data_IF_656651856867
#
_entry.id   IF_656651856867
#
_cell.length_a   1.000
_cell.length_b   1.000
_cell.length_c   1.000
_cell.angle_alpha   90.00
_cell.angle_beta   90.00
_cell.angle_gamma   90.00
#
_symmetry.space_group_name_H-M   'P 1'
#
loop_
_entity.id
_entity.type
_entity.pdbx_description
1 polymer ?
#
# COMPACT_ATOMS: atom_id res chain seq x y z
N UNK A 1 -2.31 43.63 35.55
CA UNK A 1 -0.86 42.90 35.09
C UNK A 1 -0.96 41.59 35.20
N UNK A 2 -0.99 41.13 33.71
CA UNK A 2 -0.72 39.61 33.40
C UNK A 2 0.31 39.82 32.89
N UNK A 3 1.60 39.12 32.94
CA UNK A 3 2.75 39.19 31.80
C UNK A 3 2.39 37.87 31.28
N UNK A 4 2.27 37.84 29.68
CA UNK A 4 2.64 37.05 28.87
C UNK A 4 3.96 36.63 28.54
N UNK A 5 4.38 35.25 29.06
CA UNK A 5 5.59 34.68 28.20
C UNK A 5 5.54 33.92 27.32
N UNK A 6 6.00 34.32 26.68
CA UNK A 6 6.38 33.92 25.24
C UNK A 6 7.39 32.56 25.11
N UNK A 7 6.61 31.21 24.71
CA UNK A 7 7.27 29.95 24.39
C UNK A 7 8.16 30.15 23.57
N UNK A 8 9.08 30.43 22.79
CA UNK A 8 10.06 30.44 21.83
C UNK A 8 10.07 28.37 21.38
N UNK A 9 9.12 27.89 20.25
CA UNK A 9 9.65 26.71 20.46
C UNK A 9 10.21 26.44 18.83
N UNK A 10 11.94 26.90 19.50
CA UNK A 10 12.86 26.50 18.89
C UNK A 10 13.37 24.93 18.68
N UNK A 11 13.58 24.34 17.42
CA UNK A 11 13.95 22.84 17.93
C UNK A 11 13.45 21.61 16.65
N UNK A 12 13.22 21.72 15.53
CA UNK A 12 13.16 20.25 14.54
C UNK A 12 13.89 21.10 12.91
N UNK A 13 14.41 21.87 13.10
CA UNK A 13 15.52 22.27 11.82
C UNK A 13 16.72 21.14 10.92
N UNK A 14 17.45 20.69 12.36
CA UNK A 14 19.06 20.51 12.42
C UNK A 14 19.04 19.14 11.65
N UNK A 15 18.17 18.48 10.88
CA UNK A 15 18.35 17.03 10.37
C UNK A 15 18.91 16.87 9.07
N UNK A 16 18.59 18.03 8.51
CA UNK A 16 18.30 17.67 6.93
C UNK A 16 19.64 18.72 6.84
N UNK A 17 20.56 19.43 7.00
CA UNK A 17 21.67 20.25 6.72
C UNK A 17 22.59 19.24 6.62
N UNK A 18 22.79 18.07 6.96
CA UNK A 18 24.02 16.94 7.53
C UNK A 18 24.61 16.00 6.56
N UNK A 19 23.40 16.15 4.88
CA UNK A 19 23.33 14.97 3.89
C UNK A 19 24.04 15.94 2.90
N UNK A 20 24.29 17.27 2.75
CA UNK A 20 24.56 17.88 1.66
C UNK A 20 26.41 18.28 1.56
N UNK A 21 27.02 18.42 2.66
CA UNK A 21 28.28 18.35 2.82
C UNK A 21 29.47 17.33 2.54
N UNK A 22 28.91 16.56 1.68
CA UNK A 22 30.41 15.52 1.52
C UNK A 22 29.99 15.43 -0.55
N UNK A 23 30.91 16.13 -1.33
CA UNK A 23 30.88 15.75 -2.66
C UNK A 23 31.54 17.28 -3.35
N UNK A 24 32.49 18.49 -2.78
CA UNK A 24 32.71 19.30 -3.12
C UNK A 24 33.97 18.66 -3.87
N UNK A 25 34.20 17.68 -4.61
CA UNK A 25 35.03 17.26 -5.60
C UNK A 25 35.47 17.87 -7.30
N UNK A 26 36.02 18.44 -7.20
CA UNK A 26 36.08 19.40 -8.64
C UNK A 26 35.55 18.73 -10.31
N UNK A 27 35.02 19.92 -10.70
CA UNK A 27 34.20 19.56 -12.04
C UNK A 27 35.47 19.25 -12.95
N UNK A 28 35.63 18.58 -13.89
CA UNK A 28 36.20 18.51 -14.77
C UNK A 28 35.31 19.73 -15.81
N UNK A 29 35.71 20.83 -17.12
CA UNK A 29 34.79 20.92 -17.89
C UNK A 29 34.52 20.43 -18.99
N UNK A 30 33.34 20.70 -19.55
CA UNK A 30 32.44 21.03 -20.61
C UNK A 30 33.06 19.78 -21.88
N UNK A 31 31.86 18.75 -21.94
CA UNK A 31 30.84 18.07 -22.80
C UNK A 31 30.33 17.22 -22.85
N UNK A 32 29.84 16.25 -21.38
CA UNK A 32 29.72 15.38 -21.00
C UNK A 32 28.43 15.14 -19.60
N UNK A 33 28.44 16.84 -19.49
CA UNK A 33 27.61 17.55 -18.34
C UNK A 33 26.14 17.03 -18.43
N UNK A 34 25.68 17.04 -20.36
CA UNK A 34 24.04 16.35 -20.15
C UNK A 34 24.23 15.41 -19.95
N UNK A 35 24.70 14.12 -19.96
CA UNK A 35 24.37 12.96 -19.88
C UNK A 35 24.90 12.39 -18.60
N UNK A 36 25.61 12.95 -17.92
CA UNK A 36 26.15 12.41 -15.91
C UNK A 36 24.37 12.97 -15.93
N UNK A 37 24.48 14.50 -16.00
CA UNK A 37 22.84 15.04 -14.55
C UNK A 37 22.20 13.97 -15.07
N UNK A 38 21.61 13.58 -16.62
CA UNK A 38 20.54 12.69 -16.93
C UNK A 38 20.22 11.68 -16.56
N UNK A 39 21.60 10.87 -15.96
CA UNK A 39 21.80 9.65 -15.31
C UNK A 39 21.42 9.86 -13.84
N UNK A 40 21.98 10.94 -13.31
CA UNK A 40 21.68 11.04 -11.95
C UNK A 40 20.51 11.75 -11.49
N UNK A 41 19.94 12.17 -12.71
CA UNK A 41 17.99 12.23 -12.81
C UNK A 41 17.54 11.38 -12.29
N UNK A 42 17.78 10.13 -13.70
CA UNK A 42 17.23 8.53 -13.67
C UNK A 42 17.46 8.17 -12.41
N UNK A 43 18.82 7.74 -11.76
CA UNK A 43 18.85 7.19 -10.53
C UNK A 43 18.26 7.67 -9.29
N UNK A 44 17.92 9.12 -8.96
CA UNK A 44 16.83 9.46 -8.19
C UNK A 44 15.45 9.51 -8.32
N UNK A 45 15.34 9.58 -9.63
CA UNK A 45 13.74 9.11 -10.13
C UNK A 45 13.45 7.44 -9.48
N UNK A 46 14.25 6.48 -9.56
CA UNK A 46 14.63 5.26 -9.58
C UNK A 46 14.49 4.62 -7.97
N UNK A 47 15.48 5.40 -7.31
CA UNK A 47 15.71 5.59 -5.85
C UNK A 47 14.04 6.36 -5.06
N UNK A 48 13.89 7.17 -6.12
CA UNK A 48 12.23 7.95 -5.19
C UNK A 48 11.51 7.06 -5.18
N UNK A 49 11.25 6.29 -6.51
CA UNK A 49 10.17 5.41 -7.18
C UNK A 49 9.65 4.04 -6.13
N UNK A 50 11.03 3.31 -5.91
CA UNK A 50 11.62 2.12 -5.07
C UNK A 50 11.08 2.73 -3.48
N UNK A 51 11.53 3.75 -3.17
CA UNK A 51 11.50 4.77 -1.73
C UNK A 51 9.68 4.59 -1.59
N UNK A 52 9.23 5.33 -2.52
CA UNK A 52 7.56 5.34 -2.51
C UNK A 52 6.69 4.12 -2.60
N UNK A 53 7.52 3.34 -3.20
CA UNK A 53 6.42 1.91 -3.56
C UNK A 53 6.70 1.08 -2.20
N UNK A 54 8.30 0.99 -1.33
CA UNK A 54 8.46 0.13 0.01
C UNK A 54 7.69 1.14 0.86
N UNK A 55 7.21 1.78 0.98
CA UNK A 55 6.34 2.84 2.40
C UNK A 55 4.77 2.32 1.61
N UNK A 56 4.64 2.41 0.20
CA UNK A 56 3.00 2.03 0.19
C UNK A 56 2.80 0.57 0.47
N UNK A 57 3.61 -0.05 0.52
CA UNK A 57 3.90 -1.61 0.43
C UNK A 57 3.52 -2.31 2.20
N UNK A 58 4.56 -0.76 2.97
CA UNK A 58 4.75 -1.35 4.40
C UNK A 58 3.34 -0.69 4.75
N UNK A 59 2.58 0.38 4.74
CA UNK A 59 1.21 1.06 5.08
C UNK A 59 0.18 -0.12 4.53
N UNK A 60 0.29 -0.63 3.31
CA UNK A 60 -0.80 -1.95 2.88
C UNK A 60 -0.71 -2.53 2.37
N UNK A 61 0.13 -3.11 3.60
CA UNK A 61 0.57 -4.72 3.31
C UNK A 61 -0.69 -5.68 3.33
N UNK A 62 -1.62 -5.30 3.82
CA UNK A 62 -2.94 -6.03 3.61
C UNK A 62 -3.41 -6.16 1.97
N UNK A 63 -3.61 -4.78 1.93
CA UNK A 63 -4.03 -4.91 0.37
C UNK A 63 -3.06 -5.48 -0.52
N UNK A 64 -2.05 -5.00 -0.42
CA UNK A 64 -0.41 -5.58 -1.28
C UNK A 64 -1.12 -7.20 -1.39
N UNK A 65 -1.33 -8.11 -0.78
CA UNK A 65 -1.34 -9.33 -0.06
C UNK A 65 -3.03 -9.90 -0.67
N UNK A 66 -3.92 -9.00 -0.72
CA UNK A 66 -5.14 -9.12 -1.20
C UNK A 66 -5.05 -9.15 -2.70
N UNK A 67 -4.44 -8.08 -3.29
CA UNK A 67 -3.86 -8.02 -4.90
C UNK A 67 -2.94 -8.65 -5.69
N UNK A 68 -2.21 -9.32 -4.70
CA UNK A 68 -1.39 -10.61 -5.21
C UNK A 68 -2.33 -11.40 -5.80
N UNK A 69 -2.99 -12.37 -4.57
CA UNK A 69 -4.01 -13.72 -4.73
C UNK A 69 -4.65 -13.39 -6.31
N UNK A 70 -5.41 -11.85 -5.90
CA UNK A 70 -6.40 -11.65 -7.13
C UNK A 70 -5.25 -12.10 -8.88
N UNK A 71 -4.35 -10.84 -8.51
CA UNK A 71 -3.70 -11.85 -9.77
C UNK A 71 -3.22 -12.48 -9.73
N UNK A 72 -3.13 -13.76 -8.84
CA UNK A 72 -2.14 -14.77 -8.94
C UNK A 72 -3.26 -15.97 -9.75
N UNK A 73 -4.90 -15.43 -8.88
CA UNK A 73 -6.13 -16.35 -9.81
C UNK A 73 -6.20 -15.78 -11.56
N UNK A 74 -6.35 -14.53 -11.68
CA UNK A 74 -6.83 -14.12 -13.21
C UNK A 74 -5.59 -14.46 -13.82
N UNK A 75 -4.50 -14.78 -14.02
CA UNK A 75 -3.29 -14.94 -14.72
C UNK A 75 -3.59 -16.45 -14.34
N UNK A 76 -4.15 -17.50 -13.89
CA UNK A 76 -4.47 -18.77 -14.06
C UNK A 76 -5.52 -19.27 -14.90
N UNK A 77 -6.98 -18.25 -14.64
CA UNK A 77 -8.24 -18.69 -14.56
C UNK A 77 -8.99 -17.55 -15.63
N UNK A 78 -8.17 -16.28 -15.99
CA UNK A 78 -8.30 -15.23 -17.17
C UNK A 78 -9.90 -14.82 -16.34
N UNK A 79 -9.66 -14.92 -15.26
CA UNK A 79 -11.03 -13.87 -14.69
C UNK A 79 -10.81 -13.46 -13.26
N UNK A 80 -11.31 -12.48 -12.77
CA UNK A 80 -11.15 -12.52 -11.33
C UNK A 80 -11.91 -13.34 -10.39
N UNK A 81 -11.29 -13.80 -9.09
CA UNK A 81 -12.26 -14.73 -8.18
C UNK A 81 -13.79 -13.58 -7.82
N UNK A 82 -14.70 -14.77 -7.69
CA UNK A 82 -15.92 -14.27 -6.52
C UNK A 82 -15.21 -13.43 -5.47
N UNK A 83 -14.69 -14.57 -4.85
CA UNK A 83 -14.67 -14.50 -3.00
C UNK A 83 -12.93 -14.75 -2.68
N UNK A 84 -12.70 -14.07 -1.67
CA UNK A 84 -11.57 -14.30 -0.90
C UNK A 84 -11.75 -14.24 0.62
N UNK A 85 -10.95 -14.87 1.42
CA UNK A 85 -11.64 -15.22 2.63
C UNK A 85 -9.95 -14.56 3.35
N UNK A 86 -10.81 -13.31 3.90
CA UNK A 86 -9.52 -12.78 4.73
C UNK A 86 -9.55 -12.36 6.15
N UNK A 87 -8.43 -11.98 7.43
CA UNK A 87 -8.52 -11.88 8.62
C UNK A 87 -9.09 -11.06 8.89
N UNK A 88 -9.01 -10.09 10.56
CA UNK A 88 -9.52 -8.81 10.36
C UNK A 88 -8.60 -7.69 10.40
N UNK A 89 -7.22 -7.90 10.94
CA UNK A 89 -6.34 -6.92 10.35
C UNK A 89 -6.20 -6.77 8.69
N UNK A 90 -6.41 -7.28 8.06
CA UNK A 90 -6.33 -7.25 6.64
C UNK A 90 -7.92 -6.41 6.18
N UNK A 91 -8.71 -6.84 6.89
CA UNK A 91 -9.99 -6.45 6.61
C UNK A 91 -9.85 -4.55 7.10
N UNK A 92 -9.52 -4.93 8.04
CA UNK A 92 -9.32 -2.82 8.20
C UNK A 92 -8.31 -2.03 7.59
N UNK A 93 -7.41 -2.72 7.43
CA UNK A 93 -6.12 -2.23 6.16
C UNK A 93 -7.11 -2.12 4.53
N UNK A 94 -7.92 -3.21 4.25
CA UNK A 94 -8.54 -2.86 3.32
C UNK A 94 -9.70 -1.35 3.02
N UNK A 95 -10.23 -1.57 4.40
CA UNK A 95 -11.53 -0.52 4.70
C UNK A 95 -10.80 1.08 4.94
N UNK A 96 -9.44 1.03 5.29
CA UNK A 96 -8.69 2.14 5.38
C UNK A 96 -8.47 2.84 3.96
N UNK A 97 -7.73 1.56 3.44
CA UNK A 97 -7.56 2.06 1.98
C UNK A 97 -8.62 2.51 1.04
N UNK A 98 -9.75 2.07 0.84
CA UNK A 98 -10.76 2.63 0.58
C UNK A 98 -11.20 4.37 1.12
N UNK A 99 -11.32 4.31 2.30
CA UNK A 99 -11.37 5.54 2.91
C UNK A 99 -10.26 6.61 2.89
N UNK A 100 -9.03 5.97 2.40
CA UNK A 100 -7.91 7.34 2.46
C UNK A 100 -7.59 7.43 0.70
N UNK A 101 -8.21 6.75 0.11
CA UNK A 101 -8.03 6.85 -1.70
C UNK A 101 -9.81 7.40 -1.79
N UNK A 102 -10.43 7.72 -1.05
CA UNK A 102 -11.79 8.12 -1.52
C UNK A 102 -13.03 6.99 -2.46
N UNK A 103 -12.31 5.62 -2.57
CA UNK A 103 -13.02 4.85 -3.31
C UNK A 103 -14.21 4.21 -2.35
N UNK A 104 -15.21 3.70 -3.47
CA UNK A 104 -16.90 3.75 -2.95
C UNK A 104 -16.45 2.25 -2.05
N UNK A 105 -16.60 2.35 -0.88
CA UNK A 105 -16.68 0.97 0.31
C UNK A 105 -18.21 0.53 0.23
N UNK A 106 -18.59 -0.70 -0.21
CA UNK A 106 -19.57 -1.73 0.11
C UNK A 106 -19.11 -2.67 0.48
N UNK A 107 -19.94 -2.29 2.41
CA UNK A 107 -19.98 -3.62 2.91
C UNK A 107 -21.29 -4.07 3.41
N UNK A 108 -21.58 -5.52 3.17
CA UNK A 108 -22.69 -6.00 3.19
C UNK A 108 -22.81 -7.46 4.11
N UNK A 109 -23.74 -7.74 4.89
CA UNK A 109 -24.30 -9.14 5.36
C UNK A 109 -24.53 -10.00 4.63
N UNK A 110 -23.84 -10.83 4.33
CA UNK A 110 -24.23 -12.30 3.64
C UNK A 110 -25.29 -12.73 4.35
N UNK A 111 -26.01 -13.67 3.30
CA UNK A 111 -27.32 -14.62 3.86
C UNK A 111 -27.10 -15.75 4.80
N UNK A 112 -25.26 -16.26 4.55
CA UNK A 112 -24.58 -17.15 5.75
C UNK A 112 -24.39 -16.41 6.82
N UNK A 113 -24.40 -14.76 7.28
CA UNK A 113 -23.96 -14.17 8.24
C UNK A 113 -22.80 -13.48 8.60
N UNK A 114 -22.04 -14.06 7.68
CA UNK A 114 -20.61 -13.61 7.56
C UNK A 114 -20.64 -11.86 6.45
N UNK A 115 -19.54 -11.02 6.88
CA UNK A 115 -19.97 -10.04 6.07
C UNK A 115 -18.71 -9.97 4.94
N UNK A 116 -19.47 -9.32 3.92
CA UNK A 116 -18.38 -9.32 2.71
C UNK A 116 -18.35 -7.56 2.18
N UNK A 117 -17.24 -7.46 1.76
CA UNK A 117 -16.68 -6.20 1.37
C UNK A 117 -16.16 -6.47 -0.14
N UNK A 118 -16.83 -5.44 -0.92
CA UNK A 118 -16.24 -5.41 -2.52
C UNK A 118 -14.60 -4.38 -2.07
N UNK A 119 -13.78 -5.15 -3.07
CA UNK A 119 -13.00 -4.54 -3.69
C UNK A 119 -12.21 -5.04 -5.06
N UNK A 120 -12.30 -4.54 -6.00
CA UNK A 120 -12.30 -4.32 -7.17
C UNK A 120 -13.25 -4.91 -7.71
N UNK A 121 -12.56 -6.44 -8.28
CA UNK A 121 -14.13 -7.37 -8.81
C UNK A 121 -14.81 -8.66 -7.84
N UNK A 122 -13.85 -8.36 -6.52
CA UNK A 122 -13.86 -9.18 -5.32
C UNK A 122 -14.76 -9.40 -4.26
N UNK A 123 -15.66 -9.62 -4.10
CA UNK A 123 -16.25 -9.73 -2.82
C UNK A 123 -15.19 -10.43 -1.50
N UNK A 124 -14.60 -10.10 -0.99
CA UNK A 124 -13.70 -9.77 0.61
C UNK A 124 -14.68 -10.17 1.61
N UNK A 125 -14.37 -12.04 2.04
CA UNK A 125 -15.57 -12.54 3.36
C UNK A 125 -14.54 -12.28 4.24
N UNK A 126 -15.31 -11.73 5.52
CA UNK A 126 -13.97 -11.35 6.74
C UNK A 126 -14.60 -13.01 7.72
N UNK A 127 -13.34 -13.39 7.81
CA UNK A 127 -13.10 -14.68 9.01
C UNK A 127 -12.36 -14.12 10.40
N UNK A 128 -13.15 -13.71 11.13
CA UNK A 128 -12.96 -13.71 12.69
C UNK A 128 -12.37 -14.67 13.67
N UNK A 129 -12.73 -15.48 12.78
CA UNK A 129 -12.14 -16.94 13.89
C UNK A 129 -11.04 -17.40 13.04
N UNK A 130 -10.07 -16.68 12.45
CA UNK A 130 -9.02 -17.08 11.68
C UNK A 130 -7.85 -15.74 12.55
N UNK A 131 -6.60 -16.12 11.80
CA UNK A 131 -5.55 -14.90 12.43
C UNK A 131 -6.19 -13.71 11.52
N UNK A 132 -5.74 -12.79 12.16
CA UNK A 132 -6.00 -11.79 11.74
C UNK A 132 -5.65 -10.82 10.80
N UNK A 133 -4.04 -11.32 10.56
CA UNK A 133 -3.38 -11.11 8.96
C UNK A 133 -3.97 -12.26 8.11
N UNK A 134 -4.73 -12.96 8.43
CA UNK A 134 -5.21 -13.93 7.24
C UNK A 134 -5.49 -13.60 6.13
N UNK A 135 -4.60 -14.39 4.50
CA UNK A 135 -5.14 -13.94 3.71
C UNK A 135 -5.48 -15.39 2.84
N UNK A 136 -6.36 -15.83 2.50
CA UNK A 136 -7.15 -17.28 2.32
C UNK A 136 -6.82 -17.18 0.36
N UNK A 137 -6.83 -18.09 -0.26
CA UNK A 137 -7.08 -19.13 -1.61
C UNK A 137 -8.35 -17.96 -2.10
N UNK A 138 -8.23 -17.14 -3.35
CA UNK A 138 -9.45 -17.27 -4.28
C UNK A 138 -10.03 -18.43 -4.72
N UNK A 139 -11.66 -18.25 -4.96
CA UNK A 139 -12.85 -18.84 -5.11
C UNK A 139 -13.83 -18.90 -6.12
N UNK A 140 -14.31 -19.28 -6.51
CA UNK A 140 -15.62 -18.98 -7.53
C UNK A 140 -16.47 -19.56 -6.82
N UNK A 141 -17.86 -18.63 -6.51
CA UNK A 141 -19.50 -18.98 -6.64
C UNK A 141 -19.77 -21.07 -6.58
N UNK A 142 -19.32 -21.24 -8.04
CA UNK A 142 -19.43 -22.36 -8.36
C UNK A 142 -18.93 -23.59 -7.90
N UNK A 143 -17.58 -23.00 -7.11
CA UNK A 143 -16.85 -24.10 -6.24
C UNK A 143 -17.60 -24.52 -5.05
N UNK A 144 -18.53 -23.72 -4.62
CA UNK A 144 -18.65 -24.71 -3.25
C UNK A 144 -19.88 -25.38 -3.70
N UNK A 145 -21.00 -25.31 -4.47
CA UNK A 145 -21.60 -26.21 -5.03
C UNK A 145 -21.44 -27.64 -5.80
N UNK A 146 -20.36 -28.14 -5.32
CA UNK A 146 -19.80 -29.37 -5.90
C UNK A 146 -19.44 -30.23 -5.04
N UNK A 147 -19.65 -30.05 -3.67
CA UNK A 147 -19.93 -31.26 -2.52
C UNK A 147 -20.82 -31.24 -1.99
N UNK A 148 -21.54 -32.25 -2.93
CA UNK A 148 -22.27 -33.58 -2.44
C UNK A 148 -21.85 -34.56 -2.83
#
# INVERSE_FOLDING_TARGET
MVQRRDLVGGGLVAGFASLMATSAEAVPAAADGDDQTALAINRLRETYEGTLQQVYDARWKGVTRVRQQQRTWLLATRKYPDFLEIGLDVWDNVYDWHVAYQQALNVQRLTDGRYGMAFMFTTLLLRSDLNSDFVGYPFDADAQGRTR
#
